data_IF_037410577334
#
_entry.id   IF_037410577334
#
_cell.length_a   1.000
_cell.length_b   1.000
_cell.length_c   1.000
_cell.angle_alpha   90.00
_cell.angle_beta   90.00
_cell.angle_gamma   90.00
#
_symmetry.space_group_name_H-M   'P 1'
#
loop_
_entity.id
_entity.type
_entity.pdbx_description
1 polymer ?
#
# COMPACT_ATOMS: atom_id res chain seq x y z
N UNK A 1 -17.45 -11.26 -6.88
CA UNK A 1 -16.45 -10.80 -7.66
C UNK A 1 -16.53 -11.19 -8.49
N UNK A 2 -16.92 -10.30 -9.60
CA UNK A 2 -17.72 -10.06 -10.96
C UNK A 2 -17.11 -10.94 -12.08
N UNK A 3 -18.64 -11.47 -12.63
CA UNK A 3 -18.25 -12.44 -14.21
C UNK A 3 -17.16 -12.19 -14.67
N UNK A 4 -16.66 -11.03 -15.03
CA UNK A 4 -16.08 -10.43 -15.84
C UNK A 4 -14.63 -10.93 -15.75
N UNK A 5 -13.88 -11.20 -14.56
CA UNK A 5 -12.56 -11.42 -14.23
C UNK A 5 -12.42 -13.29 -14.81
N UNK A 6 -13.58 -14.02 -14.54
CA UNK A 6 -13.30 -15.30 -14.63
C UNK A 6 -13.72 -15.47 -16.38
N UNK A 7 -14.12 -14.21 -17.25
CA UNK A 7 -13.80 -14.68 -18.50
C UNK A 7 -12.63 -14.07 -19.09
N UNK A 8 -11.80 -13.41 -18.51
CA UNK A 8 -10.80 -12.99 -19.02
C UNK A 8 -9.78 -14.13 -18.25
N UNK A 9 -9.38 -14.85 -17.53
CA UNK A 9 -8.29 -15.74 -16.88
C UNK A 9 -9.22 -17.01 -17.96
N UNK A 10 -10.14 -17.53 -18.08
CA UNK A 10 -10.32 -18.22 -19.39
C UNK A 10 -10.02 -18.15 -20.49
N UNK A 11 -9.95 -16.74 -21.22
CA UNK A 11 -9.30 -16.20 -22.21
C UNK A 11 -8.27 -16.55 -22.44
N UNK A 12 -7.11 -15.77 -21.09
CA UNK A 12 -5.50 -16.41 -20.87
C UNK A 12 -5.38 -17.60 -21.22
N UNK A 13 -6.20 -18.49 -20.25
CA UNK A 13 -6.06 -19.89 -20.23
C UNK A 13 -6.28 -21.07 -21.73
N UNK A 14 -7.04 -20.32 -22.50
CA UNK A 14 -7.62 -20.46 -23.79
C UNK A 14 -6.29 -20.58 -24.93
N UNK A 15 -5.62 -19.39 -24.26
CA UNK A 15 -4.62 -18.81 -25.43
C UNK A 15 -3.13 -19.27 -24.69
N UNK A 16 -2.56 -19.79 -23.49
CA UNK A 16 -1.67 -20.54 -22.86
C UNK A 16 -1.63 -22.19 -23.86
N UNK A 17 -2.93 -22.69 -24.14
CA UNK A 17 -3.02 -24.38 -23.89
C UNK A 17 -2.74 -24.65 -25.52
N UNK A 18 -1.95 -23.77 -26.67
CA UNK A 18 -2.53 -23.78 -27.98
C UNK A 18 -0.50 -23.31 -28.71
N UNK A 19 -0.02 -23.10 -28.17
CA UNK A 19 1.59 -22.71 -28.93
C UNK A 19 2.29 -23.56 -28.33
N UNK A 20 3.11 -23.94 -29.32
CA UNK A 20 4.48 -25.41 -29.62
C UNK A 20 5.23 -24.19 -29.38
N UNK A 21 5.90 -24.81 -27.88
CA UNK A 21 7.33 -23.32 -27.43
C UNK A 21 8.43 -23.91 -28.63
N UNK A 22 8.70 -22.77 -28.96
CA UNK A 22 10.08 -22.53 -30.37
C UNK A 22 11.18 -21.97 -29.72
N UNK A 23 12.37 -22.83 -29.71
CA UNK A 23 13.38 -23.25 -29.45
C UNK A 23 14.50 -22.84 -29.99
N UNK A 24 15.62 -21.97 -29.95
CA UNK A 24 16.98 -22.15 -30.68
C UNK A 24 17.90 -23.01 -29.93
N UNK A 25 18.66 -24.09 -30.58
CA UNK A 25 20.04 -24.23 -29.91
C UNK A 25 21.06 -23.74 -30.48
N UNK A 26 21.71 -23.40 -29.51
CA UNK A 26 22.96 -22.64 -29.49
C UNK A 26 24.18 -23.63 -29.77
N UNK A 27 25.13 -23.96 -29.62
CA UNK A 27 25.76 -24.96 -29.75
C UNK A 27 27.46 -24.87 -30.64
N UNK A 28 28.59 -25.53 -30.10
CA UNK A 28 29.72 -25.68 -30.80
C UNK A 28 30.21 -26.59 -31.88
N UNK A 29 30.80 -26.39 -32.97
CA UNK A 29 31.02 -27.48 -33.82
C UNK A 29 31.94 -28.76 -33.26
N UNK A 30 32.18 -28.83 -32.37
CA UNK A 30 33.48 -29.71 -31.70
C UNK A 30 33.81 -30.84 -31.96
N UNK A 31 32.96 -31.87 -32.89
CA UNK A 31 33.61 -33.06 -33.14
C UNK A 31 31.71 -33.50 -34.00
N UNK A 32 31.95 -34.94 -34.56
CA UNK A 32 31.16 -35.29 -35.40
C UNK A 32 30.01 -36.04 -34.19
N UNK A 33 30.88 -36.68 -32.90
CA UNK A 33 29.90 -37.08 -31.93
C UNK A 33 29.09 -35.95 -31.15
N UNK A 34 29.22 -34.96 -30.87
CA UNK A 34 28.98 -33.86 -30.66
C UNK A 34 27.76 -33.24 -31.04
N UNK A 35 28.23 -33.45 -32.40
CA UNK A 35 27.05 -32.68 -33.40
C UNK A 35 25.75 -33.80 -33.78
N UNK A 36 25.95 -35.13 -33.51
CA UNK A 36 25.14 -36.34 -33.82
C UNK A 36 24.45 -35.86 -32.27
N UNK A 37 24.71 -36.04 -31.36
CA UNK A 37 24.38 -35.89 -29.52
C UNK A 37 23.02 -34.37 -29.80
N UNK A 38 23.62 -33.34 -30.19
CA UNK A 38 22.94 -32.07 -30.14
C UNK A 38 21.71 -32.49 -31.46
N UNK A 39 22.07 -33.03 -32.50
CA UNK A 39 21.02 -33.32 -33.61
C UNK A 39 20.21 -34.41 -32.95
N UNK A 40 20.39 -35.35 -32.00
CA UNK A 40 19.12 -35.99 -31.02
C UNK A 40 18.80 -35.71 -30.23
N UNK A 41 19.24 -34.43 -29.64
CA UNK A 41 18.51 -33.64 -28.70
C UNK A 41 17.34 -32.81 -28.92
N UNK A 42 17.62 -32.41 -30.32
CA UNK A 42 16.88 -31.37 -30.95
C UNK A 42 16.01 -32.25 -31.75
N UNK A 43 16.08 -33.65 -32.19
CA UNK A 43 15.25 -34.64 -33.10
C UNK A 43 13.79 -35.07 -31.71
N UNK A 44 14.60 -35.45 -30.19
CA UNK A 44 13.74 -35.40 -29.20
C UNK A 44 12.98 -34.95 -28.64
N UNK A 45 13.32 -33.09 -28.45
CA UNK A 45 12.59 -31.78 -28.28
C UNK A 45 11.14 -31.86 -29.60
N UNK A 46 11.45 -32.25 -30.74
CA UNK A 46 10.52 -31.93 -31.60
C UNK A 46 9.66 -32.68 -31.46
N UNK A 47 10.02 -34.17 -31.46
CA UNK A 47 9.70 -35.01 -30.67
C UNK A 47 8.19 -35.15 -29.55
N UNK A 48 8.73 -34.22 -29.03
CA UNK A 48 8.00 -33.77 -27.33
C UNK A 48 7.24 -32.75 -27.87
N UNK A 49 6.73 -32.28 -29.02
CA UNK A 49 6.25 -30.92 -29.38
C UNK A 49 6.73 -30.09 -28.92
N UNK A 50 7.83 -29.88 -29.23
CA UNK A 50 8.28 -27.85 -28.77
C UNK A 50 9.17 -28.14 -30.59
N UNK A 51 9.15 -26.99 -30.91
CA UNK A 51 9.79 -26.29 -32.43
C UNK A 51 11.26 -26.29 -32.48
N UNK A 52 12.06 -27.03 -32.30
CA UNK A 52 13.52 -26.86 -31.93
C UNK A 52 14.04 -26.02 -33.54
N UNK A 53 14.67 -25.03 -33.68
CA UNK A 53 15.63 -24.85 -34.80
C UNK A 53 16.60 -25.24 -34.38
N UNK A 54 17.24 -25.91 -35.57
CA UNK A 54 19.03 -26.10 -35.49
C UNK A 54 19.75 -25.90 -36.97
N UNK A 55 20.76 -25.44 -37.01
CA UNK A 55 21.47 -25.29 -37.90
C UNK A 55 21.51 -26.10 -39.62
N UNK A 56 21.70 -27.37 -38.63
CA UNK A 56 21.67 -28.46 -39.61
C UNK A 56 20.95 -29.14 -40.42
N UNK A 57 19.47 -28.67 -39.80
CA UNK A 57 18.30 -28.36 -41.00
C UNK A 57 18.22 -27.57 -41.86
N UNK A 58 18.29 -25.96 -41.54
CA UNK A 58 18.03 -25.11 -41.78
C UNK A 58 18.80 -24.36 -42.45
N UNK A 59 20.11 -24.55 -42.28
CA UNK A 59 21.74 -23.86 -43.28
C UNK A 59 21.94 -24.78 -44.02
N UNK A 60 21.91 -23.91 -45.71
CA UNK A 60 23.00 -25.07 -46.61
C UNK A 60 24.36 -23.97 -47.38
N UNK A 61 25.18 -24.59 -48.19
CA UNK A 61 25.98 -24.32 -48.42
C UNK A 61 25.83 -22.98 -49.30
N UNK A 62 26.13 -21.87 -49.09
CA UNK A 62 25.36 -20.45 -49.65
C UNK A 62 24.26 -19.40 -48.88
N UNK A 63 24.13 -19.77 -47.66
CA UNK A 63 22.97 -19.33 -46.99
C UNK A 63 23.96 -18.06 -46.00
N UNK A 64 23.41 -17.45 -45.67
CA UNK A 64 23.55 -16.30 -44.88
C UNK A 64 23.20 -16.74 -43.03
N UNK A 65 24.72 -16.51 -42.69
CA UNK A 65 24.75 -17.43 -41.11
C UNK A 65 24.02 -16.36 -40.31
N UNK A 66 23.98 -14.84 -40.76
CA UNK A 66 23.57 -13.60 -39.97
C UNK A 66 21.81 -13.79 -39.76
N UNK A 67 21.14 -14.00 -41.14
CA UNK A 67 19.93 -14.19 -41.44
C UNK A 67 19.27 -15.27 -40.36
N UNK A 68 20.34 -16.49 -40.30
CA UNK A 68 19.96 -17.50 -39.73
C UNK A 68 19.79 -17.26 -37.82
N UNK A 69 20.73 -16.22 -37.41
CA UNK A 69 20.88 -15.79 -36.19
C UNK A 69 19.42 -14.85 -35.72
N UNK A 70 18.62 -13.91 -36.62
CA UNK A 70 17.95 -13.51 -36.49
C UNK A 70 16.65 -14.34 -36.03
N UNK A 71 16.53 -16.03 -36.32
CA UNK A 71 15.86 -17.16 -35.17
C UNK A 71 16.31 -16.89 -34.15
N UNK A 72 17.67 -16.85 -33.12
CA UNK A 72 17.63 -16.54 -32.13
C UNK A 72 16.77 -15.03 -31.26
N UNK A 73 16.65 -13.96 -32.12
CA UNK A 73 16.19 -13.22 -31.52
C UNK A 73 14.30 -13.37 -31.36
N UNK A 74 14.00 -14.48 -32.18
CA UNK A 74 12.43 -14.69 -32.57
C UNK A 74 12.07 -16.12 -31.42
N UNK A 75 12.84 -16.56 -31.13
CA UNK A 75 12.70 -17.80 -30.40
C UNK A 75 12.30 -17.96 -28.71
N UNK A 76 11.09 -18.45 -28.34
CA UNK A 76 11.08 -18.37 -26.83
C UNK A 76 11.51 -18.48 -25.46
N UNK A 77 12.75 -19.53 -26.09
CA UNK A 77 13.71 -20.18 -25.53
C UNK A 77 14.82 -20.30 -26.37
N UNK A 78 16.28 -19.84 -25.55
CA UNK A 78 17.62 -20.42 -26.52
C UNK A 78 18.09 -21.61 -25.11
N UNK A 79 18.34 -22.49 -26.16
CA UNK A 79 19.54 -23.42 -25.22
C UNK A 79 20.69 -23.24 -25.62
N UNK A 80 21.60 -23.37 -24.85
CA UNK A 80 23.20 -23.01 -24.80
C UNK A 80 23.49 -24.27 -24.45
N UNK A 81 24.35 -25.25 -25.55
CA UNK A 81 25.04 -26.32 -25.25
C UNK A 81 26.52 -26.07 -25.21
N UNK A 82 26.78 -25.98 -23.69
CA UNK A 82 27.90 -25.35 -22.76
C UNK A 82 28.98 -26.66 -22.91
N UNK A 83 29.69 -26.80 -24.23
CA UNK A 83 30.97 -27.69 -23.93
C UNK A 83 31.91 -27.26 -23.39
N UNK A 84 33.35 -28.01 -22.68
CA UNK A 84 34.45 -27.17 -22.53
C UNK A 84 35.00 -26.12 -23.87
N UNK A 85 34.59 -26.35 -25.05
CA UNK A 85 35.28 -25.67 -26.17
C UNK A 85 34.12 -24.76 -26.46
N UNK A 86 33.04 -24.58 -26.74
CA UNK A 86 32.52 -24.03 -26.18
C UNK A 86 32.46 -22.26 -25.04
N UNK A 87 32.24 -22.87 -23.87
CA UNK A 87 33.22 -21.90 -23.40
C UNK A 87 34.22 -21.54 -23.08
N UNK A 88 36.07 -21.85 -23.67
CA UNK A 88 36.88 -21.43 -24.29
C UNK A 88 36.71 -20.30 -25.45
N UNK A 89 36.14 -20.36 -26.23
CA UNK A 89 35.89 -19.43 -27.26
C UNK A 89 34.86 -18.55 -26.92
N UNK A 90 33.84 -18.83 -25.65
CA UNK A 90 33.17 -17.12 -25.30
C UNK A 90 33.84 -16.66 -24.43
N UNK A 91 35.26 -17.25 -23.52
CA UNK A 91 35.94 -16.31 -23.15
C UNK A 91 36.82 -16.04 -23.64
N UNK A 92 37.61 -16.24 -24.80
CA UNK A 92 38.42 -16.06 -26.14
C UNK A 92 38.18 -14.84 -27.25
N UNK A 93 36.55 -14.75 -26.85
CA UNK A 93 36.06 -13.57 -28.00
C UNK A 93 36.39 -12.25 -28.01
N UNK A 94 37.30 -11.91 -27.35
CA UNK A 94 38.27 -10.63 -27.41
C UNK A 94 38.94 -10.44 -28.78
N UNK A 95 38.94 -11.85 -29.84
CA UNK A 95 39.56 -12.14 -30.67
C UNK A 95 39.33 -12.27 -32.01
N UNK A 96 38.23 -12.12 -32.35
CA UNK A 96 37.85 -12.36 -33.49
C UNK A 96 37.56 -13.81 -34.20
N UNK A 97 37.59 -14.86 -33.37
CA UNK A 97 37.15 -16.11 -33.37
C UNK A 97 35.71 -16.17 -32.43
N UNK A 98 34.95 -17.25 -33.65
CA UNK A 98 33.56 -17.41 -33.24
C UNK A 98 32.38 -16.21 -33.48
N UNK A 99 32.19 -16.07 -34.59
CA UNK A 99 30.72 -14.70 -35.09
C UNK A 99 29.45 -15.36 -34.34
N UNK A 100 29.48 -16.59 -33.96
CA UNK A 100 27.89 -16.91 -33.60
C UNK A 100 28.09 -16.45 -31.88
N UNK A 101 29.14 -17.02 -31.47
CA UNK A 101 29.38 -16.57 -30.02
C UNK A 101 29.06 -15.25 -29.51
N UNK A 102 29.78 -14.52 -30.74
CA UNK A 102 29.87 -13.26 -30.46
C UNK A 102 28.31 -12.45 -30.38
N UNK A 103 27.16 -13.23 -31.40
CA UNK A 103 26.03 -12.52 -31.53
C UNK A 103 25.27 -13.25 -30.40
N UNK A 104 25.33 -14.22 -29.65
CA UNK A 104 24.56 -14.89 -29.10
C UNK A 104 25.02 -13.88 -27.48
N UNK A 105 26.08 -13.11 -27.41
CA UNK A 105 26.80 -12.68 -26.32
C UNK A 105 26.04 -11.30 -26.66
N UNK A 106 26.10 -10.72 -27.32
CA UNK A 106 25.38 -9.52 -28.00
C UNK A 106 23.43 -9.34 -27.79
N UNK A 107 22.77 -10.52 -27.89
CA UNK A 107 21.65 -10.50 -27.72
C UNK A 107 21.17 -10.79 -26.23
N UNK A 108 22.08 -11.57 -25.60
CA UNK A 108 22.09 -11.44 -24.19
C UNK A 108 22.64 -10.12 -23.29
N UNK A 109 23.44 -9.64 -23.50
CA UNK A 109 23.38 -8.21 -23.08
C UNK A 109 22.34 -7.37 -23.59
N UNK A 110 22.02 -7.23 -24.53
CA UNK A 110 21.19 -6.43 -24.67
C UNK A 110 19.13 -6.96 -24.70
N UNK A 111 18.92 -8.41 -23.50
CA UNK A 111 17.67 -8.31 -23.42
C UNK A 111 18.03 -8.51 -21.48
N UNK A 112 18.86 -7.23 -21.36
CA UNK A 112 18.58 -7.24 -19.95
C UNK A 112 18.04 -7.17 -18.68
N UNK A 113 18.04 -9.14 -18.60
CA UNK A 113 17.15 -9.95 -17.68
C UNK A 113 15.95 -10.99 -17.96
N UNK A 114 15.87 -11.09 -19.12
CA UNK A 114 14.71 -12.22 -19.18
C UNK A 114 15.39 -13.91 -19.22
N UNK A 115 14.76 -14.53 -18.78
CA UNK A 115 14.65 -16.20 -18.92
C UNK A 115 14.90 -16.80 -19.99
N UNK A 116 15.26 -16.60 -20.89
CA UNK A 116 15.93 -16.52 -22.44
C UNK A 116 16.38 -18.07 -22.86
N UNK A 117 17.69 -17.73 -22.14
CA UNK A 117 18.97 -18.65 -22.16
C UNK A 117 18.70 -19.78 -20.97
N UNK A 118 18.79 -21.07 -21.68
CA UNK A 118 18.67 -21.91 -20.92
C UNK A 118 20.23 -23.00 -20.73
N UNK A 119 21.21 -22.43 -20.28
CA UNK A 119 22.32 -23.71 -20.55
C UNK A 119 21.90 -24.99 -19.97
N UNK A 120 22.64 -25.78 -20.83
CA UNK A 120 23.10 -27.36 -20.76
C UNK A 120 24.54 -27.68 -20.69
N UNK A 121 25.02 -28.35 -19.76
CA UNK A 121 26.11 -28.99 -19.59
C UNK A 121 26.39 -30.29 -20.57
N UNK A 122 27.39 -30.28 -21.71
CA UNK A 122 27.82 -31.43 -22.13
C UNK A 122 29.35 -31.59 -22.54
N UNK A 123 30.09 -32.64 -22.41
CA UNK A 123 31.45 -32.60 -22.47
C UNK A 123 31.76 -31.65 -22.01
N UNK A 124 31.98 -31.55 -20.30
CA UNK A 124 32.26 -29.94 -19.60
C UNK A 124 32.62 -30.62 -18.62
N UNK A 125 33.86 -30.94 -17.91
CA UNK A 125 34.29 -32.10 -16.72
C UNK A 125 34.59 -31.08 -16.09
N UNK A 126 35.04 -29.66 -16.36
CA UNK A 126 35.33 -28.32 -15.54
C UNK A 126 34.01 -27.89 -15.08
N UNK A 127 33.01 -27.82 -15.39
CA UNK A 127 31.34 -27.11 -15.63
C UNK A 127 31.94 -25.25 -15.81
N UNK A 128 32.61 -25.24 -16.77
CA UNK A 128 33.07 -23.71 -16.88
C UNK A 128 31.90 -23.69 -17.88
N UNK A 129 30.69 -22.16 -17.63
CA UNK A 129 30.24 -21.67 -18.65
C UNK A 129 30.82 -20.52 -18.89
N UNK A 130 30.33 -19.80 -19.76
CA UNK A 130 30.79 -18.33 -20.12
C UNK A 130 30.40 -17.74 -19.39
N UNK A 131 31.12 -16.11 -19.29
CA UNK A 131 30.56 -15.53 -18.50
C UNK A 131 29.45 -15.19 -18.23
N UNK A 132 28.95 -14.73 -19.46
CA UNK A 132 27.29 -14.03 -19.49
C UNK A 132 26.22 -15.21 -18.52
N UNK A 133 26.86 -16.71 -18.16
CA UNK A 133 25.88 -17.52 -17.84
C UNK A 133 26.42 -17.22 -16.36
N UNK A 134 27.41 -17.62 -16.34
CA UNK A 134 28.16 -17.54 -14.62
C UNK A 134 27.31 -17.70 -13.38
N UNK A 135 26.18 -16.63 -13.35
CA UNK A 135 25.24 -16.47 -12.10
C UNK A 135 23.86 -17.50 -12.45
N UNK A 136 23.84 -18.06 -13.63
CA UNK A 136 22.68 -18.84 -14.18
C UNK A 136 22.58 -20.79 -13.67
N UNK A 137 21.27 -20.98 -13.43
CA UNK A 137 21.06 -22.60 -13.36
C UNK A 137 21.21 -23.14 -14.37
N UNK A 138 21.74 -24.30 -14.44
CA UNK A 138 21.80 -25.07 -15.59
C UNK A 138 21.69 -26.42 -15.41
N UNK A 139 21.32 -27.35 -16.93
CA UNK A 139 21.32 -28.77 -16.78
C UNK A 139 22.27 -29.17 -17.14
N UNK A 140 22.12 -30.69 -16.32
CA UNK A 140 23.34 -31.69 -16.05
C UNK A 140 23.33 -32.62 -17.34
N UNK A 141 23.89 -32.58 -18.65
CA UNK A 141 23.71 -33.43 -19.96
C UNK A 141 25.44 -34.72 -19.93
N UNK A 142 26.51 -34.36 -19.12
CA UNK A 142 27.61 -34.86 -19.11
C UNK A 142 27.76 -36.08 -19.23
N UNK A 143 26.16 -36.87 -18.79
CA UNK A 143 26.37 -38.64 -18.04
C UNK A 143 25.32 -39.01 -18.89
N UNK A 144 25.30 -40.15 -20.28
CA UNK A 144 24.75 -40.81 -20.91
C UNK A 144 24.17 -41.58 -20.49
N UNK A 145 24.15 -41.90 -19.37
CA UNK A 145 23.07 -42.80 -18.31
C UNK A 145 21.83 -41.75 -17.86
N UNK A 146 22.01 -41.06 -17.48
CA UNK A 146 21.16 -39.61 -16.68
C UNK A 146 20.24 -39.32 -18.25
N UNK A 147 20.57 -39.50 -19.55
CA UNK A 147 19.98 -38.66 -20.36
C UNK A 147 18.42 -38.53 -20.70
N UNK A 148 17.91 -39.24 -20.67
CA UNK A 148 16.29 -39.89 -20.28
C UNK A 148 15.72 -38.69 -19.06
N UNK A 149 16.10 -39.02 -17.99
CA UNK A 149 16.02 -38.02 -16.47
C UNK A 149 16.09 -36.28 -17.09
N UNK A 150 17.40 -35.96 -17.86
CA UNK A 150 17.51 -34.88 -18.22
C UNK A 150 16.86 -34.02 -19.05
N UNK A 151 16.46 -35.08 -20.10
CA UNK A 151 15.17 -34.73 -21.40
C UNK A 151 14.14 -33.98 -20.43
N UNK A 152 13.23 -35.50 -19.87
CA UNK A 152 12.25 -34.67 -19.06
C UNK A 152 12.21 -33.84 -18.88
N UNK A 153 13.25 -33.18 -18.14
CA UNK A 153 13.42 -31.93 -16.93
C UNK A 153 13.66 -30.86 -18.00
N UNK A 154 14.22 -31.18 -19.28
CA UNK A 154 14.36 -29.91 -19.95
C UNK A 154 13.00 -29.57 -20.82
N UNK A 155 12.21 -30.74 -21.24
CA UNK A 155 10.92 -31.18 -21.41
C UNK A 155 10.10 -29.79 -20.75
N UNK A 156 9.64 -30.37 -19.61
CA UNK A 156 9.32 -30.01 -18.42
C UNK A 156 9.63 -28.24 -18.18
N UNK A 157 10.55 -27.97 -18.88
CA UNK A 157 11.53 -26.61 -18.44
C UNK A 157 10.54 -25.83 -19.61
N UNK A 158 10.59 -25.75 -20.86
CA UNK A 158 9.97 -25.69 -21.86
C UNK A 158 8.65 -25.54 -22.27
N UNK A 159 8.21 -26.80 -21.75
CA UNK A 159 6.64 -26.43 -22.22
C UNK A 159 6.21 -25.60 -20.62
N UNK A 160 6.99 -24.67 -19.83
CA UNK A 160 6.42 -24.40 -18.37
C UNK A 160 5.61 -25.21 -17.30
N UNK A 161 6.05 -26.54 -17.53
CA UNK A 161 5.28 -27.46 -16.62
C UNK A 161 6.05 -27.89 -15.38
N UNK A 162 6.66 -27.58 -14.76
CA UNK A 162 7.45 -27.39 -13.63
C UNK A 162 7.38 -28.84 -12.60
N UNK A 163 8.02 -30.00 -12.69
CA UNK A 163 7.82 -31.58 -11.94
C UNK A 163 6.98 -30.91 -10.32
N UNK A 164 7.61 -29.93 -10.09
CA UNK A 164 6.87 -29.36 -8.60
C UNK A 164 6.43 -27.70 -9.28
N UNK A 165 5.16 -27.96 -9.20
CA UNK A 165 4.15 -26.81 -9.02
C UNK A 165 4.22 -25.89 -7.95
N UNK A 166 4.48 -25.04 -7.83
CA UNK A 166 4.03 -23.99 -6.65
C UNK A 166 2.71 -24.36 -5.96
N UNK A 167 2.35 -24.80 -5.07
CA UNK A 167 1.39 -24.80 -4.81
C UNK A 167 0.45 -23.47 -4.61
N UNK A 168 -1.20 -23.16 -4.74
CA UNK A 168 -1.60 -22.11 -4.39
C UNK A 168 -1.20 -21.98 -3.08
N UNK A 169 -0.94 -20.48 -2.64
CA UNK A 169 -0.64 -19.91 -1.56
C UNK A 169 -2.09 -20.54 -0.36
N UNK A 170 -1.69 -21.05 0.58
CA UNK A 170 -2.93 -21.18 1.68
C UNK A 170 -3.15 -20.36 2.47
N UNK A 171 -4.66 -20.56 2.45
CA UNK A 171 -4.70 -19.64 4.12
C UNK A 171 -3.53 -19.83 4.69
N UNK A 172 -2.71 -18.41 5.30
CA UNK A 172 -2.44 -18.49 6.52
C UNK A 172 -2.46 -19.47 7.98
N UNK A 173 -1.28 -20.41 7.42
CA UNK A 173 -2.32 -21.12 8.85
C UNK A 173 -2.40 -19.74 10.54
N UNK A 174 -3.74 -19.93 11.49
CA UNK A 174 -3.88 -19.09 11.92
C UNK A 174 -3.20 -19.50 13.45
N UNK A 175 -1.47 -18.98 12.95
CA UNK A 175 -0.84 -18.83 14.02
C UNK A 175 -1.26 -17.68 13.90
N UNK A 176 -1.00 -17.26 15.61
CA UNK A 176 -1.34 -15.80 16.40
C UNK A 176 -0.68 -15.03 15.08
N UNK A 177 -1.38 -14.32 14.47
CA UNK A 177 -0.62 -13.18 13.80
C UNK A 177 0.44 -12.64 15.11
N UNK A 178 1.54 -12.27 14.53
CA UNK A 178 2.10 -11.64 14.95
C UNK A 178 1.47 -10.10 14.43
N UNK A 179 -0.03 -9.63 14.79
CA UNK A 179 -0.26 -8.34 14.97
C UNK A 179 0.05 -7.58 15.82
N UNK A 180 0.83 -8.25 16.94
CA UNK A 180 1.80 -6.90 17.53
C UNK A 180 3.13 -6.59 16.72
N UNK A 181 2.29 -4.99 16.18
CA UNK A 181 1.68 -3.90 16.96
C UNK A 181 1.41 -3.32 15.86
N UNK A 182 0.11 -3.01 15.32
CA UNK A 182 -0.81 -1.76 15.19
C UNK A 182 -1.16 -1.57 16.46
N UNK A 183 -0.45 -0.78 17.49
CA UNK A 183 -0.76 -0.70 18.49
C UNK A 183 -2.34 -0.17 18.51
N UNK A 184 -3.27 -0.61 19.20
CA UNK A 184 -4.71 0.24 19.26
C UNK A 184 -4.10 1.45 19.86
N UNK A 185 -3.76 2.92 19.51
CA UNK A 185 -2.71 3.75 19.98
C UNK A 185 -3.95 3.86 21.17
N UNK A 186 -5.63 4.15 21.52
CA UNK A 186 -6.68 4.60 22.08
C UNK A 186 -6.87 3.60 23.40
N UNK A 187 -5.91 1.90 23.26
CA UNK A 187 -5.74 1.62 24.35
C UNK A 187 -4.54 1.84 25.20
N UNK A 188 -3.61 2.46 24.95
CA UNK A 188 -3.07 3.26 25.70
C UNK A 188 -3.34 3.61 27.59
N UNK A 189 -2.85 3.66 28.77
CA UNK A 189 -3.08 4.31 29.32
C UNK A 189 -3.26 5.72 29.80
N UNK A 190 -2.52 6.53 28.58
CA UNK A 190 -2.44 7.97 28.52
C UNK A 190 -3.56 8.25 28.05
N UNK A 191 -4.82 7.92 27.20
CA UNK A 191 -5.66 7.89 26.62
C UNK A 191 -6.93 7.96 27.69
N UNK A 192 -6.56 6.68 28.38
CA UNK A 192 -7.67 6.40 29.72
C UNK A 192 -8.00 7.74 30.25
N UNK A 193 -6.66 7.52 31.07
CA UNK A 193 -5.98 8.82 32.23
C UNK A 193 -6.92 10.47 31.75
N UNK A 194 -6.25 10.51 30.26
CA UNK A 194 -6.83 11.92 29.79
C UNK A 194 -8.51 11.88 29.50
N UNK A 195 -8.94 10.96 29.20
CA UNK A 195 -10.13 10.84 29.14
C UNK A 195 -11.31 10.69 29.95
N UNK A 196 -11.04 9.96 31.48
CA UNK A 196 -11.19 10.30 32.85
C UNK A 196 -11.39 11.60 33.46
N UNK A 197 -10.31 12.33 33.38
CA UNK A 197 -10.29 13.47 33.86
C UNK A 197 -10.99 14.40 32.82
N UNK A 198 -10.99 14.38 31.48
CA UNK A 198 -11.40 15.57 31.14
C UNK A 198 -13.26 14.71 31.56
N UNK A 199 -13.89 13.36 31.34
CA UNK A 199 -15.39 13.49 31.33
C UNK A 199 -15.83 13.57 32.62
N UNK A 200 -14.89 13.49 33.83
CA UNK A 200 -15.22 14.13 35.61
C UNK A 200 -16.56 15.69 35.04
N UNK A 201 -15.69 16.32 33.70
CA UNK A 201 -16.20 17.37 33.72
C UNK A 201 -17.01 17.91 32.55
N UNK A 202 -16.66 17.42 31.65
CA UNK A 202 -17.30 17.78 30.26
C UNK A 202 -18.84 16.91 30.38
N UNK A 203 -19.28 16.14 30.88
CA UNK A 203 -20.25 15.03 31.06
C UNK A 203 -21.60 16.15 31.43
N UNK A 204 -21.04 16.22 33.02
CA UNK A 204 -21.96 17.06 33.46
C UNK A 204 -22.41 18.48 32.74
N UNK A 205 -21.91 18.71 32.08
CA UNK A 205 -22.36 20.09 31.10
C UNK A 205 -23.14 20.04 29.96
N UNK A 206 -23.21 18.81 29.43
CA UNK A 206 -24.19 18.20 28.58
C UNK A 206 -23.80 17.67 26.91
N UNK A 207 -23.94 17.87 26.30
CA UNK A 207 -23.61 16.93 25.42
C UNK A 207 -22.35 17.41 24.48
N UNK A 208 -20.93 16.61 24.21
CA UNK A 208 -20.15 16.70 23.71
C UNK A 208 -19.40 16.05 22.60
N UNK A 209 -18.33 16.79 21.99
CA UNK A 209 -17.30 15.86 21.05
C UNK A 209 -16.32 15.44 21.69
N UNK A 210 -15.54 14.36 21.55
CA UNK A 210 -14.01 13.58 22.10
C UNK A 210 -13.54 13.66 20.55
N UNK A 211 -12.10 14.17 20.48
CA UNK A 211 -11.37 13.46 19.51
C UNK A 211 -10.02 13.08 20.49
N UNK A 212 -9.78 11.72 19.47
CA UNK A 212 -8.65 11.31 19.70
C UNK A 212 -7.83 11.15 18.73
N UNK A 213 -6.58 11.15 18.31
CA UNK A 213 -5.63 10.42 17.28
C UNK A 213 -4.17 10.17 17.91
N UNK A 214 -3.53 9.34 17.08
CA UNK A 214 -2.38 8.65 17.35
C UNK A 214 -1.96 7.97 15.88
N UNK A 215 -0.64 8.06 16.34
CA UNK A 215 0.55 7.54 15.23
C UNK A 215 0.64 5.70 15.30
N UNK A 216 0.83 4.75 14.68
CA UNK A 216 0.79 3.59 14.93
C UNK A 216 2.71 3.45 14.84
N UNK A 217 3.32 4.49 14.38
CA UNK A 217 5.14 4.06 14.23
C UNK A 217 5.61 5.27 15.56
N UNK A 218 6.92 5.11 15.53
CA UNK A 218 6.89 5.82 17.26
C UNK A 218 7.56 6.89 16.22
N UNK A 219 7.53 8.36 16.90
CA UNK A 219 7.67 9.26 16.13
C UNK A 219 9.09 9.85 16.83
N UNK A 220 9.18 9.64 18.30
CA UNK A 220 10.53 10.04 18.74
C UNK A 220 9.64 10.89 19.86
N UNK A 221 10.29 11.07 21.24
CA UNK A 221 9.69 12.35 22.29
C UNK A 221 10.03 13.47 21.92
N UNK A 222 9.24 14.07 22.02
CA UNK A 222 9.84 15.96 22.05
C UNK A 222 9.69 16.37 22.87
N UNK A 223 10.41 17.70 23.36
CA UNK A 223 10.13 18.46 24.60
C UNK A 223 8.99 19.07 24.63
N UNK A 224 8.43 18.97 26.16
CA UNK A 224 7.23 19.91 26.09
C UNK A 224 6.89 21.67 25.77
N UNK A 225 8.60 22.53 25.63
CA UNK A 225 8.15 23.40 24.76
C UNK A 225 8.02 23.68 23.44
N UNK A 226 8.87 22.10 22.80
CA UNK A 226 8.69 22.36 21.22
C UNK A 226 6.79 21.51 21.18
N UNK A 227 6.83 20.56 22.19
CA UNK A 227 5.20 20.44 21.80
C UNK A 227 4.40 21.29 21.95
N UNK A 228 4.30 22.80 23.09
CA UNK A 228 3.64 23.88 22.85
C UNK A 228 3.61 24.49 21.55
N UNK A 229 4.88 25.04 21.16
CA UNK A 229 5.08 25.45 19.78
C UNK A 229 4.30 24.51 18.74
N UNK A 230 4.49 23.56 18.41
CA UNK A 230 3.99 22.71 17.88
C UNK A 230 2.12 22.48 17.91
N UNK A 231 1.98 23.10 18.50
CA UNK A 231 0.16 22.59 19.03
C UNK A 231 0.09 24.17 18.58
N UNK A 232 0.47 24.82 19.09
CA UNK A 232 -0.06 26.47 18.38
C UNK A 232 -0.41 26.92 17.40
N UNK A 233 0.93 26.09 16.54
CA UNK A 233 0.87 25.91 15.28
C UNK A 233 0.09 26.14 13.93
N UNK A 234 -0.47 24.45 14.77
CA UNK A 234 -1.42 23.41 14.29
C UNK A 234 -2.44 23.96 14.30
N UNK A 235 -3.12 24.75 14.78
CA UNK A 235 -4.73 25.10 15.37
C UNK A 235 -5.15 26.09 13.86
N UNK A 236 -6.35 25.86 13.54
CA UNK A 236 -7.24 26.04 12.89
C UNK A 236 -7.93 26.96 12.86
N UNK A 237 -7.95 28.24 13.13
CA UNK A 237 -8.59 29.54 13.38
C UNK A 237 -9.53 30.24 12.71
N UNK A 238 -10.32 29.15 11.41
CA UNK A 238 -11.48 29.21 10.92
C UNK A 238 -12.84 29.55 11.72
N UNK A 239 -12.80 28.52 12.23
CA UNK A 239 -14.06 28.55 13.16
C UNK A 239 -14.30 28.65 14.68
N UNK A 240 -15.05 29.37 15.40
CA UNK A 240 -14.85 29.18 16.44
C UNK A 240 -13.47 29.02 17.47
N UNK A 241 -13.45 28.63 18.67
CA UNK A 241 -12.29 28.44 19.33
C UNK A 241 -11.55 26.73 18.70
N UNK A 242 -10.51 26.86 18.40
CA UNK A 242 -10.00 26.00 17.72
C UNK A 242 -9.70 25.01 18.26
N UNK A 243 -9.65 23.57 17.79
CA UNK A 243 -9.11 22.32 18.27
C UNK A 243 -7.70 22.84 18.62
N UNK A 244 -7.45 21.95 19.72
CA UNK A 244 -6.00 22.13 20.02
C UNK A 244 -5.40 23.56 21.10
N UNK A 245 -6.88 24.34 21.04
CA UNK A 245 -6.51 25.89 20.99
C UNK A 245 -5.54 26.82 22.41
N UNK A 246 -4.38 27.05 21.96
CA UNK A 246 -3.42 27.23 22.95
C UNK A 246 -4.01 28.88 23.80
N UNK A 247 -3.76 28.82 24.83
CA UNK A 247 -3.98 30.10 25.56
C UNK A 247 -3.16 30.36 25.86
N UNK A 248 -2.83 31.87 26.67
CA UNK A 248 -1.50 32.61 27.05
C UNK A 248 -2.17 33.19 28.22
N UNK A 249 -3.17 32.54 29.14
CA UNK A 249 -3.92 33.27 30.09
C UNK A 249 -4.41 32.27 31.09
N UNK A 250 -4.05 32.31 32.73
CA UNK A 250 -3.66 31.44 33.78
C UNK A 250 -4.89 30.64 33.71
N UNK A 251 -6.17 30.76 33.15
CA UNK A 251 -7.38 29.87 33.37
C UNK A 251 -7.56 29.53 32.00
N UNK A 252 -6.23 28.73 31.53
CA UNK A 252 -6.09 27.88 30.44
C UNK A 252 -5.09 27.83 29.44
N UNK A 253 -3.92 28.45 30.00
CA UNK A 253 -2.87 28.17 29.60
C UNK A 253 -2.37 26.95 29.81
N UNK A 254 -1.79 25.96 28.28
CA UNK A 254 -1.26 24.57 28.67
C UNK A 254 -0.22 24.37 29.87
N UNK A 255 -0.14 23.45 30.51
CA UNK A 255 0.74 23.37 31.34
C UNK A 255 1.20 21.94 31.47
N UNK A 256 2.88 21.90 31.35
CA UNK A 256 3.92 20.72 31.25
C UNK A 256 3.81 19.64 32.45
N UNK A 257 2.95 18.50 31.69
CA UNK A 257 3.36 17.06 32.48
C UNK A 257 4.27 16.14 32.48
N UNK A 258 4.51 15.24 32.91
CA UNK A 258 5.71 14.24 32.43
C UNK A 258 5.82 13.49 31.54
N UNK A 259 4.79 13.68 30.80
CA UNK A 259 4.14 12.68 29.65
C UNK A 259 3.67 13.33 28.44
N UNK A 260 3.38 14.68 28.36
CA UNK A 260 3.08 15.47 27.84
C UNK A 260 2.99 16.67 28.01
N UNK A 261 1.84 17.52 26.96
CA UNK A 261 1.38 19.55 28.04
C UNK A 261 -0.19 19.10 27.85
N UNK A 262 -1.21 19.39 28.59
CA UNK A 262 -2.66 19.71 29.04
C UNK A 262 -2.51 21.30 28.99
N UNK A 263 -3.72 21.32 28.69
CA UNK A 263 -4.46 22.26 28.75
C UNK A 263 -5.81 21.60 29.35
N UNK A 264 -6.92 22.85 30.42
CA UNK A 264 -8.02 22.45 31.23
C UNK A 264 -8.29 24.10 31.04
N UNK A 265 -9.35 24.38 30.46
CA UNK A 265 -9.99 25.53 29.99
C UNK A 265 -11.42 25.80 30.29
N UNK A 266 -11.37 26.21 31.78
CA UNK A 266 -12.93 27.21 31.95
C UNK A 266 -12.99 28.17 31.77
N UNK A 267 -14.13 28.61 30.77
CA UNK A 267 -14.33 29.75 30.40
C UNK A 267 -15.87 30.80 30.91
N UNK A 268 -15.28 31.93 31.71
CA UNK A 268 -16.14 32.44 32.62
C UNK A 268 -16.84 33.24 31.40
N UNK A 269 -16.90 33.33 30.69
CA UNK A 269 -16.95 34.46 29.36
C UNK A 269 -18.15 34.12 28.98
N UNK A 270 -19.24 32.74 28.85
CA UNK A 270 -20.56 32.62 28.85
C UNK A 270 -21.84 32.61 30.30
N UNK A 271 -22.99 32.76 30.24
CA UNK A 271 -23.88 32.73 31.22
C UNK A 271 -23.69 31.02 31.38
N UNK A 272 -23.27 30.07 30.73
CA UNK A 272 -23.21 28.75 30.93
C UNK A 272 -21.43 28.34 31.31
N UNK A 273 -21.68 27.39 32.36
CA UNK A 273 -20.02 26.92 32.20
C UNK A 273 -19.73 26.17 31.35
N UNK A 274 -18.32 26.05 30.05
CA UNK A 274 -17.82 25.43 29.35
C UNK A 274 -16.61 24.81 29.63
N UNK A 275 -16.52 23.60 29.50
CA UNK A 275 -15.13 23.42 29.49
C UNK A 275 -14.87 22.44 28.41
N UNK A 276 -13.35 22.87 28.21
CA UNK A 276 -12.46 22.56 26.98
C UNK A 276 -11.30 21.79 27.45
N UNK A 277 -10.77 20.26 27.21
CA UNK A 277 -9.70 19.75 27.84
C UNK A 277 -9.22 19.48 26.49
N UNK A 278 -7.79 19.38 26.45
CA UNK A 278 -6.73 18.68 25.24
C UNK A 278 -5.56 18.40 26.27
N UNK A 279 -4.78 17.16 25.51
CA UNK A 279 -3.82 16.79 25.91
C UNK A 279 -2.87 16.38 24.69
N UNK A 280 -1.51 16.66 24.78
CA UNK A 280 -0.62 16.11 23.53
C UNK A 280 0.24 15.37 24.50
N UNK A 281 0.50 14.05 23.74
CA UNK A 281 1.66 13.67 25.22
C UNK A 281 3.09 14.00 24.27
N UNK A 282 4.36 13.10 24.77
CA UNK A 282 5.75 13.66 23.84
C UNK A 282 6.07 12.55 22.53
N UNK A 283 4.98 11.76 22.26
CA UNK A 283 5.00 10.91 21.04
C UNK A 283 4.32 11.32 20.32
N UNK A 284 2.96 12.75 20.40
CA UNK A 284 2.08 13.03 19.20
C UNK A 284 0.78 12.69 19.58
N UNK A 285 0.70 11.63 20.78
CA UNK A 285 -0.83 11.29 20.90
C UNK A 285 -1.58 12.71 21.45
N UNK A 286 -2.95 12.85 20.80
CA UNK A 286 -3.43 13.90 21.01
C UNK A 286 -5.36 13.63 21.42
N UNK A 287 -5.51 13.92 22.89
CA UNK A 287 -6.96 14.00 23.15
C UNK A 287 -7.59 15.18 23.29
N UNK A 288 -8.51 15.33 22.86
CA UNK A 288 -9.61 16.44 22.78
C UNK A 288 -10.95 15.97 23.37
N UNK A 289 -11.72 16.98 24.19
CA UNK A 289 -13.06 16.72 24.81
C UNK A 289 -13.88 18.20 25.04
N UNK A 290 -14.93 18.88 24.42
CA UNK A 290 -15.44 19.65 24.53
C UNK A 290 -16.71 19.47 24.47
N UNK A 291 -17.70 20.61 25.21
CA UNK A 291 -19.15 20.50 25.01
C UNK A 291 -19.73 21.05 23.93
N UNK A 292 -20.53 21.02 23.51
CA UNK A 292 -21.40 21.15 22.13
C UNK A 292 -21.51 22.51 21.90
N UNK A 293 -21.38 23.31 21.38
CA UNK A 293 -22.31 24.53 20.71
C UNK A 293 -23.43 24.58 20.47
N UNK A 294 -24.22 23.80 20.55
CA UNK A 294 -25.67 23.48 20.26
C UNK A 294 -25.85 23.27 21.96
N UNK A 295 -25.36 23.26 23.22
CA UNK A 295 -25.55 23.31 24.60
C UNK A 295 -26.42 24.42 24.84
N UNK A 296 -25.65 25.64 23.87
CA UNK A 296 -26.03 27.18 24.58
C UNK A 296 -26.74 27.50 23.96
N UNK A 297 -26.70 27.25 22.38
CA UNK A 297 -27.44 27.54 21.26
C UNK A 297 -28.81 27.08 20.76
N UNK A 298 -29.09 25.66 21.02
CA UNK A 298 -30.42 25.01 20.89
C UNK A 298 -30.21 24.02 21.48
N UNK A 299 -30.15 23.29 22.12
CA UNK A 299 -29.86 22.59 23.31
C UNK A 299 -30.71 20.95 22.70
N UNK A 300 -31.59 21.17 22.21
CA UNK A 300 -32.17 20.19 21.81
C UNK A 300 -31.91 19.76 19.77
N UNK A 301 -31.04 20.62 19.79
CA UNK A 301 -30.45 20.22 18.46
C UNK A 301 -28.92 19.75 18.26
N UNK A 302 -28.48 19.28 17.08
CA UNK A 302 -27.07 18.68 16.34
C UNK A 302 -27.57 19.78 15.39
N UNK A 303 -26.78 20.40 15.22
CA UNK A 303 -26.09 20.72 13.90
C UNK A 303 -24.95 20.11 12.53
N UNK A 304 -25.61 19.51 11.68
CA UNK A 304 -24.77 19.01 10.64
C UNK A 304 -23.70 19.32 10.34
N UNK A 305 -23.71 20.57 9.98
CA UNK A 305 -22.81 21.53 9.21
C UNK A 305 -21.43 21.97 10.30
N UNK A 306 -21.83 22.15 11.49
CA UNK A 306 -21.10 22.51 12.34
C UNK A 306 -20.23 21.12 12.93
N UNK A 307 -21.08 19.92 12.74
CA UNK A 307 -20.57 18.86 13.03
C UNK A 307 -19.10 18.45 11.57
N UNK A 308 -20.07 19.16 10.60
CA UNK A 308 -18.63 18.76 9.52
C UNK A 308 -17.73 19.59 9.53
N UNK A 309 -17.60 20.48 9.74
CA UNK A 309 -16.13 21.57 9.89
C UNK A 309 -15.31 21.45 11.38
N UNK A 310 -16.19 20.97 12.55
CA UNK A 310 -15.42 20.79 13.22
C UNK A 310 -14.68 18.95 12.85
N UNK A 311 -15.22 17.81 12.37
CA UNK A 311 -14.16 16.96 11.73
C UNK A 311 -13.88 17.55 10.89
N UNK A 312 -13.38 18.14 10.06
CA UNK A 312 -12.64 18.63 9.26
C UNK A 312 -11.37 19.18 9.92
N UNK A 313 -11.56 20.53 10.67
CA UNK A 313 -10.92 20.83 11.30
C UNK A 313 -9.69 20.04 12.41
N UNK A 314 -10.89 18.77 12.62
CA UNK A 314 -9.71 17.77 13.81
C UNK A 314 -8.61 17.18 12.37
N UNK A 315 -9.24 17.02 11.54
CA UNK A 315 -8.60 16.36 10.55
C UNK A 315 -6.97 16.95 10.19
N UNK A 316 -7.71 18.44 9.49
CA UNK A 316 -6.57 19.24 9.53
C UNK A 316 -5.49 19.66 10.35
N UNK A 317 -6.20 19.86 12.01
CA UNK A 317 -5.34 20.23 13.00
C UNK A 317 -4.58 18.47 12.89
N UNK A 318 -4.74 17.85 12.98
CA UNK A 318 -3.95 15.97 12.66
C UNK A 318 -3.10 16.47 11.88
N UNK A 319 -3.28 16.30 10.78
CA UNK A 319 -2.24 16.79 9.74
C UNK A 319 -1.05 17.87 9.73
N UNK A 320 -1.69 18.89 10.40
CA UNK A 320 -0.45 19.72 10.72
C UNK A 320 0.77 19.90 11.95
N UNK A 321 -0.41 18.93 12.86
CA UNK A 321 0.55 18.65 14.16
C UNK A 321 1.67 17.55 13.46
N UNK A 322 1.24 16.52 13.07
CA UNK A 322 2.22 16.04 12.37
C UNK A 322 3.15 16.10 11.52
N UNK A 323 2.58 17.05 10.37
CA UNK A 323 3.84 17.71 9.90
C UNK A 323 5.08 18.91 10.44
N UNK A 324 3.91 19.42 11.40
CA UNK A 324 5.19 20.31 12.43
C UNK A 324 6.03 19.50 13.44
N UNK A 325 5.54 17.83 13.77
CA UNK A 325 6.45 17.16 14.43
C UNK A 325 7.49 15.99 13.49
N UNK A 326 7.90 16.91 12.37
CA UNK A 326 8.22 16.20 11.31
C UNK A 326 7.74 14.54 11.21
N UNK A 327 6.37 14.07 10.71
CA UNK A 327 6.21 12.60 10.46
C UNK A 327 6.47 12.08 9.32
N UNK A 328 7.00 11.21 8.92
CA UNK A 328 6.95 10.98 7.81
C UNK A 328 5.90 10.60 6.90
N UNK A 329 6.15 10.83 5.20
CA UNK A 329 5.17 10.21 4.37
C UNK A 329 5.25 9.06 4.37
N UNK A 330 3.52 8.26 4.35
CA UNK A 330 3.28 7.16 4.60
C UNK A 330 2.95 6.59 5.99
N UNK A 331 3.36 7.15 6.94
CA UNK A 331 2.95 6.69 8.59
C UNK A 331 1.67 6.62 8.80
N UNK A 332 1.08 5.38 9.13
CA UNK A 332 -0.41 5.02 9.38
C UNK A 332 -0.64 6.36 10.79
N UNK A 333 -1.82 6.77 10.54
CA UNK A 333 -2.18 7.87 11.94
C UNK A 333 -4.17 7.08 12.15
N UNK A 334 -4.90 6.90 13.01
CA UNK A 334 -5.65 6.76 13.03
C UNK A 334 -6.23 7.46 14.13
N UNK A 335 -7.33 8.11 13.33
CA UNK A 335 -8.14 9.33 14.33
C UNK A 335 -9.52 8.90 14.95
N UNK A 336 -10.12 8.87 16.01
CA UNK A 336 -11.59 8.47 16.51
C UNK A 336 -12.08 10.09 17.06
N UNK A 337 -13.40 9.95 16.96
CA UNK A 337 -14.07 11.16 16.91
C UNK A 337 -15.45 10.33 17.90
N UNK A 338 -15.67 10.96 18.81
CA UNK A 338 -16.85 10.13 19.41
C UNK A 338 -17.56 11.81 19.78
N UNK A 339 -19.56 11.68 19.71
CA UNK A 339 -20.57 12.62 20.06
C UNK A 339 -20.99 11.73 21.28
N UNK A 340 -21.82 12.35 22.28
CA UNK A 340 -22.40 11.86 23.45
C UNK A 340 -23.22 13.24 23.82
N UNK A 341 -24.78 12.57 24.60
CA UNK A 341 -25.23 13.03 24.99
C UNK A 341 -26.05 13.96 23.62
N UNK A 342 -26.67 12.96 22.60
CA UNK A 342 -27.51 13.15 21.69
C UNK A 342 -28.35 12.60 21.64
N UNK A 343 -29.10 12.16 22.48
CA UNK A 343 -30.25 11.25 22.60
C UNK A 343 -31.47 12.04 22.84
N UNK A 344 -32.71 11.65 22.17
CA UNK A 344 -33.82 12.78 21.95
C UNK A 344 -33.42 13.86 21.62
N UNK A 345 -32.07 14.72 20.79
CA UNK A 345 -31.76 15.98 19.84
C UNK A 345 -32.56 15.67 18.75
N UNK A 346 -32.48 16.36 17.94
CA UNK A 346 -33.08 16.66 16.55
C UNK A 346 -32.03 17.03 15.76
N UNK A 347 -31.94 16.58 14.59
CA UNK A 347 -31.00 17.01 13.52
C UNK A 347 -31.24 18.47 12.83
N UNK A 348 -30.28 19.41 13.01
CA UNK A 348 -30.43 20.60 12.24
C UNK A 348 -29.61 21.32 11.53
N UNK A 349 -29.69 22.54 11.17
CA UNK A 349 -28.60 23.19 10.88
C UNK A 349 -28.39 24.61 11.31
N UNK A 350 -27.25 25.18 12.05
CA UNK A 350 -26.69 26.70 12.43
C UNK A 350 -26.94 27.72 11.01
N UNK A 351 -27.26 26.93 9.90
CA UNK A 351 -27.11 27.85 8.56
C UNK A 351 -28.73 27.96 8.16
N UNK A 352 -29.54 29.19 8.20
CA UNK A 352 -30.68 29.57 8.15
C UNK A 352 -31.00 29.22 6.18
N UNK A 353 -29.97 29.35 5.39
CA UNK A 353 -30.12 29.34 4.15
C UNK A 353 -30.10 27.51 3.83
N UNK A 354 -29.51 26.60 4.64
CA UNK A 354 -29.10 24.96 4.34
C UNK A 354 -30.52 24.70 4.81
N UNK A 355 -31.87 25.32 5.89
CA UNK A 355 -33.09 24.99 6.47
C UNK A 355 -33.07 23.35 5.69
N UNK A 356 -33.39 22.66 6.32
CA UNK A 356 -33.94 21.51 6.04
C UNK A 356 -35.65 21.38 6.57
N UNK A 357 -36.45 20.67 5.47
CA UNK A 357 -37.76 20.87 5.67
C UNK A 357 -37.92 20.29 6.98
N UNK A 358 -39.20 20.85 7.75
CA UNK A 358 -39.39 20.03 9.31
C UNK A 358 -39.66 18.73 9.21
N UNK A 359 -38.93 17.86 9.53
CA UNK A 359 -38.50 16.76 9.43
C UNK A 359 -38.30 16.47 11.16
N UNK A 360 -39.13 15.89 12.00
CA UNK A 360 -38.59 15.45 13.64
C UNK A 360 -37.68 14.25 13.50
N UNK A 361 -36.16 14.74 12.61
CA UNK A 361 -34.79 13.39 12.89
C UNK A 361 -34.58 13.44 14.24
N UNK A 362 -35.26 12.99 15.23
CA UNK A 362 -34.63 12.78 16.55
C UNK A 362 -33.52 11.37 16.78
N UNK A 363 -31.95 11.55 17.17
CA UNK A 363 -32.12 9.87 17.94
C UNK A 363 -32.05 9.55 18.98
N UNK A 364 -32.12 8.39 18.60
CA UNK A 364 -32.94 7.66 19.75
C UNK A 364 -31.12 6.76 20.43
N UNK A 365 -30.38 7.17 20.02
CA UNK A 365 -28.81 6.34 20.66
C UNK A 365 -28.21 7.84 21.13
N UNK A 366 -27.79 7.96 22.81
CA UNK A 366 -26.95 8.97 23.04
C UNK A 366 -25.67 9.11 22.64
N UNK A 367 -25.27 8.72 21.85
CA UNK A 367 -24.02 8.51 21.12
C UNK A 367 -23.78 7.85 20.04
N UNK A 368 -22.63 8.50 19.53
CA UNK A 368 -21.58 7.78 17.93
C UNK A 368 -20.36 7.76 18.20
N UNK A 369 -19.79 6.50 17.84
CA UNK A 369 -18.55 6.53 17.67
C UNK A 369 -17.64 6.25 16.87
N UNK A 370 -16.73 6.95 15.98
CA UNK A 370 -15.78 6.53 14.31
C UNK A 370 -14.86 6.88 14.55
N UNK A 371 -13.94 5.28 14.12
CA UNK A 371 -12.67 5.58 13.68
C UNK A 371 -12.37 5.50 12.11
N UNK A 372 -11.36 6.38 12.05
CA UNK A 372 -10.68 6.53 10.45
C UNK A 372 -9.26 6.14 10.98
N UNK A 373 -8.60 5.42 9.85
CA UNK A 373 -7.24 5.14 9.22
C UNK A 373 -6.68 5.94 8.13
N UNK A 374 -5.38 6.34 8.23
CA UNK A 374 -5.35 6.95 6.78
C UNK A 374 -3.61 6.92 6.39
N UNK A 375 -3.05 7.31 5.49
CA UNK A 375 -1.68 7.85 5.45
C UNK A 375 -1.08 8.94 5.84
N UNK A 376 -0.19 9.66 6.78
CA UNK A 376 0.04 10.96 6.95
C UNK A 376 0.84 11.16 5.57
N UNK A 377 0.81 12.67 4.83
CA UNK A 377 -0.42 13.57 5.33
C UNK A 377 -1.65 13.71 3.81
N UNK A 378 -2.40 13.41 4.95
CA UNK A 378 -4.20 13.63 4.23
C UNK A 378 -4.17 14.87 2.96
N UNK A 379 -4.07 14.38 2.49
CA UNK A 379 -4.83 15.59 1.26
C UNK A 379 -5.78 16.32 1.39
N UNK A 380 -6.17 17.38 1.20
CA UNK A 380 -7.68 17.84 0.88
C UNK A 380 -8.74 17.38 0.82
N UNK A 381 -8.78 16.74 -0.67
CA UNK A 381 -9.45 15.90 -0.99
C UNK A 381 -9.93 14.76 0.16
N UNK A 382 -8.61 14.08 0.79
CA UNK A 382 -8.95 13.07 1.39
C UNK A 382 -9.77 13.17 2.92
N UNK A 383 -9.42 15.04 3.44
CA UNK A 383 -10.34 15.17 4.24
C UNK A 383 -11.67 15.38 4.24
N UNK A 384 -12.17 15.75 2.82
CA UNK A 384 -13.40 15.28 2.37
C UNK A 384 -14.40 13.94 2.71
N UNK A 385 -13.50 13.13 2.48
CA UNK A 385 -13.61 11.38 2.48
C UNK A 385 -13.70 11.41 3.78
N UNK A 386 -12.96 11.66 4.41
CA UNK A 386 -12.66 11.25 5.95
C UNK A 386 -13.72 11.87 6.87
N UNK A 387 -13.83 13.17 6.34
CA UNK A 387 -14.77 13.76 7.60
C UNK A 387 -16.33 13.22 7.19
N UNK A 388 -16.58 12.56 6.14
CA UNK A 388 -17.88 11.54 5.36
C UNK A 388 -17.98 10.25 6.55
N UNK A 389 -16.91 10.05 5.95
CA UNK A 389 -16.84 8.19 6.98
C UNK A 389 -16.73 8.23 8.66
N UNK A 390 -16.11 9.40 8.96
CA UNK A 390 -16.72 9.86 10.12
C UNK A 390 -17.85 10.02 10.79
N UNK A 391 -18.60 10.78 10.31
CA UNK A 391 -19.84 11.44 10.35
C UNK A 391 -20.69 10.57 10.12
N UNK A 392 -20.94 10.03 8.82
CA UNK A 392 -22.01 8.59 7.86
C UNK A 392 -22.64 7.70 9.75
N UNK A 393 -22.42 7.43 10.46
CA UNK A 393 -22.48 6.96 11.92
C UNK A 393 -22.94 7.27 12.47
N UNK A 394 -22.58 8.60 12.92
CA UNK A 394 -23.79 9.87 13.68
C UNK A 394 -25.05 10.17 12.79
N UNK A 395 -24.91 10.59 11.40
CA UNK A 395 -26.01 11.02 10.93
C UNK A 395 -26.96 9.94 10.38
N UNK A 396 -26.58 8.51 10.43
CA UNK A 396 -27.92 7.33 10.44
C UNK A 396 -28.53 7.53 11.74
N UNK A 397 -27.48 7.85 12.70
CA UNK A 397 -28.88 7.98 13.81
C UNK A 397 -29.97 8.91 13.96
N UNK A 398 -30.23 10.02 13.47
CA UNK A 398 -31.41 10.69 13.34
C UNK A 398 -32.14 10.21 11.70
N UNK A 399 -32.67 9.33 11.92
CA UNK A 399 -33.82 8.53 10.95
C UNK A 399 -33.01 8.19 9.69
N UNK A 400 -32.10 7.27 9.46
CA UNK A 400 -31.35 7.13 8.70
C UNK A 400 -31.19 7.85 7.36
N UNK A 401 -30.19 9.43 8.45
CA UNK A 401 -30.27 10.66 7.70
C UNK A 401 -29.17 10.68 6.51
N UNK A 402 -28.88 10.79 5.73
CA UNK A 402 -27.78 11.01 4.74
C UNK A 402 -27.62 11.84 4.03
N UNK A 403 -26.47 13.09 4.08
CA UNK A 403 -25.59 14.07 3.26
C UNK A 403 -24.95 13.42 1.72
N UNK A 404 -25.55 14.22 0.91
CA UNK A 404 -25.24 14.34 -0.03
C UNK A 404 -23.25 14.51 -0.34
N UNK A 405 -22.73 14.14 -0.83
CA UNK A 405 -21.08 14.17 -1.15
C UNK A 405 -20.61 15.47 -1.50
N UNK A 406 -21.96 16.39 -2.31
CA UNK A 406 -21.26 17.57 -2.37
C UNK A 406 -21.66 18.73 -1.52
N UNK A 407 -22.26 18.46 -0.52
CA UNK A 407 -22.84 19.19 0.79
C UNK A 407 -21.28 19.33 1.74
N UNK A 408 -20.77 17.85 1.73
CA UNK A 408 -19.41 17.18 2.13
C UNK A 408 -18.57 18.64 1.35
N UNK A 409 -18.19 18.45 0.03
CA UNK A 409 -17.18 18.94 -0.68
C UNK A 409 -17.45 20.67 -0.68
N UNK A 410 -18.79 20.91 -0.70
CA UNK A 410 -18.91 22.50 -0.58
C UNK A 410 -18.53 23.08 1.11
N UNK A 411 -19.13 22.09 2.25
CA UNK A 411 -18.87 22.79 3.36
C UNK A 411 -17.36 22.64 3.83
N UNK A 412 -16.28 21.48 3.38
CA UNK A 412 -14.96 21.31 3.58
C UNK A 412 -14.36 22.26 2.43
N UNK A 413 -14.92 21.81 1.51
CA UNK A 413 -13.95 22.91 0.55
C UNK A 413 -14.21 24.53 0.79
N UNK A 414 -15.33 25.32 1.24
CA UNK A 414 -15.18 26.40 1.74
C UNK A 414 -14.41 26.40 3.02
N UNK A 415 -13.83 25.54 4.36
CA UNK A 415 -13.31 25.86 5.37
C UNK A 415 -12.13 25.56 5.21
N UNK A 416 -11.40 24.77 4.19
CA UNK A 416 -10.29 24.35 3.92
C UNK A 416 -9.80 26.05 3.65
N UNK A 417 -10.52 26.68 2.58
CA UNK A 417 -10.28 28.09 1.94
C UNK A 417 -10.19 29.53 3.06
N UNK A 418 -10.45 28.99 4.35
CA UNK A 418 -10.99 30.08 5.11
C UNK A 418 -12.23 30.52 4.78
N UNK A 419 -13.31 30.48 4.96
CA UNK A 419 -14.39 30.56 5.17
C UNK A 419 -15.63 30.04 5.66
N UNK A 420 -16.33 30.78 6.05
CA UNK A 420 -16.86 30.38 7.47
C UNK A 420 -18.38 29.74 6.66
N UNK A 421 -18.95 28.48 6.97
CA UNK A 421 -20.05 27.96 6.15
C UNK A 421 -21.48 27.21 7.20
#
# INVERSE_FOLDING_TARGET
>A
MSDKSRGKEQLEALRAGSQTPKIFISYSHDSAQHKNWVLNLASNLRENGIDAILDVWDLKPGDDVARFMEHLASSDRVIIVCSEHYAQKAEEGKGGVGYETMLVTAEILQNRGVVKFIPILRNNPSNTLPPFLQTKMWIDFRSDADYSSRLEELIRVLHKAPLYKKPSLGKAPSLPEDSSLVRDVFEDKWFQRHRSEAMAKVEPLGAFMEISFGISSNTGNRDQRILLNIAERSAIHTFGWPIGVVLHVDNGRPRPESDGIVARIESPITTKERYDYWALSLNGAFYEAHNLFENERDPNAIFFNTRIVRTAEALLYCRNLYNNMGVDDGAIVRLRIRHSGIKGRNLSTSNPNRMMWPEERKSTADSSESTVEFQHPLTDHDVVEKTRELLNPLFVLFDFFELSESVYQDIVGNFIQGRCT
#
